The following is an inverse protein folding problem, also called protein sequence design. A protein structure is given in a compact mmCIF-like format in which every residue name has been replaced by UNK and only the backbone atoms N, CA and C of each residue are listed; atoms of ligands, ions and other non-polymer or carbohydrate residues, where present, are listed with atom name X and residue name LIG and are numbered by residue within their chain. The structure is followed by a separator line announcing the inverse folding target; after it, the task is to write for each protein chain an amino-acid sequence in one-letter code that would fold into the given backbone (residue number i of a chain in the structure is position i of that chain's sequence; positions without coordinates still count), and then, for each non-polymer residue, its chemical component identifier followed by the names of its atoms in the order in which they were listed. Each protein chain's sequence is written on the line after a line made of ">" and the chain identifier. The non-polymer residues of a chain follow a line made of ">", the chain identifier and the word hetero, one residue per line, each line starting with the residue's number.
data_IF_514542791660
#
_entry.id   IF_514542791660
#
_cell.length_a   1.000
_cell.length_b   1.000
_cell.length_c   1.000
_cell.angle_alpha   90.00
_cell.angle_beta   90.00
_cell.angle_gamma   90.00
#
_symmetry.space_group_name_H-M   'P 1'
#
loop_
_entity.id
_entity.type
_entity.pdbx_description
1 polymer ?
#
# COMPACT_ATOMS: atom_id res chain seq x y z
N UNK A 1 -2.71 -11.80 12.00
CA UNK A 1 -3.70 -11.95 11.16
C UNK A 1 -3.35 -11.01 9.66
N UNK A 2 -3.79 -11.54 8.76
CA UNK A 2 -3.96 -10.76 7.35
C UNK A 2 -5.02 -10.79 6.63
N UNK A 3 -5.65 -9.70 6.91
CA UNK A 3 -7.31 -9.16 5.95
C UNK A 3 -7.10 -8.14 4.61
N UNK A 4 -7.87 -8.41 3.81
CA UNK A 4 -8.05 -7.76 2.66
C UNK A 4 -9.18 -7.27 2.32
N UNK A 5 -9.20 -6.31 1.73
CA UNK A 5 -10.38 -5.14 1.18
C UNK A 5 -10.35 -5.56 -0.15
N UNK A 6 -10.94 -5.14 -1.29
CA UNK A 6 -11.22 -4.69 -2.18
C UNK A 6 -11.09 -2.55 -2.24
N UNK A 7 -10.98 -2.26 -3.08
CA UNK A 7 -10.24 -0.85 -3.35
C UNK A 7 -11.79 -0.06 -3.46
N UNK A 8 -12.96 -0.50 -3.93
CA UNK A 8 -13.63 0.04 -4.66
C UNK A 8 -14.72 0.59 -3.74
N UNK A 9 -15.03 2.26 -3.74
CA UNK A 9 -16.21 2.77 -3.11
C UNK A 9 -17.42 2.44 -2.35
N UNK A 10 -17.56 1.16 -2.62
CA UNK A 10 -18.96 0.69 -2.02
C UNK A 10 -18.19 0.01 -0.63
N UNK A 11 -17.06 -0.05 -0.50
CA UNK A 11 -16.72 -1.07 0.28
C UNK A 11 -15.79 -0.34 1.47
N UNK A 12 -15.45 0.85 1.28
CA UNK A 12 -14.57 1.86 2.05
C UNK A 12 -15.39 2.41 3.45
N UNK A 13 -16.66 1.44 3.85
CA UNK A 13 -16.70 1.24 4.81
C UNK A 13 -16.25 0.04 6.13
N UNK A 14 -15.67 -1.05 5.17
CA UNK A 14 -15.00 -1.68 5.77
C UNK A 14 -13.83 -1.23 6.29
N UNK A 15 -13.31 -0.03 5.85
CA UNK A 15 -11.41 0.27 6.29
C UNK A 15 -11.68 0.91 7.23
N UNK A 16 -12.56 1.09 8.45
CA UNK A 16 -12.46 1.94 9.46
C UNK A 16 -12.44 0.41 10.33
N UNK A 17 -13.31 -0.59 9.88
CA UNK A 17 -13.27 -1.71 11.09
C UNK A 17 -11.78 -2.20 10.97
N UNK A 18 -11.26 -2.16 9.92
CA UNK A 18 -9.49 -3.28 9.34
C UNK A 18 -8.68 -2.44 9.99
N UNK A 19 -8.82 -1.43 9.65
CA UNK A 19 -7.51 -0.50 10.88
C UNK A 19 -7.74 -0.71 11.93
N UNK A 20 -8.60 -1.04 12.65
CA UNK A 20 -8.71 -0.95 13.75
C UNK A 20 -7.96 -1.69 15.11
N UNK A 21 -7.05 -1.81 15.42
CA UNK A 21 -5.65 -2.49 16.18
C UNK A 21 -5.22 -3.11 14.97
N UNK A 22 -4.86 -2.96 13.79
CA UNK A 22 -4.08 -2.95 12.64
C UNK A 22 -2.61 -2.50 13.01
N UNK A 23 -1.68 -3.23 12.80
CA UNK A 23 0.13 -2.75 12.53
C UNK A 23 0.05 -1.78 11.84
N UNK A 24 -0.30 -2.05 10.66
CA UNK A 24 0.09 -1.55 9.04
C UNK A 24 -0.55 -1.76 8.42
N UNK A 25 -0.67 -1.41 7.05
CA UNK A 25 -1.33 -1.83 5.85
C UNK A 25 -0.35 -1.87 4.38
N UNK A 26 -0.86 -2.68 3.62
CA UNK A 26 0.06 -2.66 2.57
C UNK A 26 -1.17 -2.01 1.14
N UNK A 27 -0.66 -0.77 0.37
CA UNK A 27 -1.50 -0.42 -0.58
C UNK A 27 -1.09 -0.75 -1.73
N UNK A 28 -2.05 -1.85 -2.22
CA UNK A 28 -1.69 -2.46 -3.97
C UNK A 28 -1.85 -1.69 -4.58
N UNK A 29 -0.94 -1.04 -5.61
CA UNK A 29 -0.97 0.10 -6.29
C UNK A 29 -1.32 -0.77 -7.58
N UNK A 30 -1.75 -0.22 -8.75
CA UNK A 30 -1.61 -0.54 -10.30
C UNK A 30 -1.46 0.91 -10.97
N UNK A 31 -0.56 0.74 -11.64
CA UNK A 31 -0.61 2.08 -12.41
C UNK A 31 -1.35 2.13 -13.50
N UNK A 32 -1.82 1.16 -14.12
CA UNK A 32 -2.73 1.08 -15.50
C UNK A 32 -4.12 1.77 -14.81
N UNK A 33 -4.32 1.79 -13.69
CA UNK A 33 -5.67 2.39 -13.04
C UNK A 33 -4.94 3.78 -11.86
N UNK A 34 -4.32 4.46 -12.17
CA UNK A 34 -3.83 4.94 -11.20
C UNK A 34 -4.85 6.11 -10.67
N UNK A 35 -5.50 6.73 -11.14
CA UNK A 35 -6.87 7.51 -10.90
C UNK A 35 -7.44 6.39 -9.63
N UNK A 36 -7.66 5.22 -10.03
CA UNK A 36 -8.28 4.24 -8.77
C UNK A 36 -7.53 4.16 -7.42
N UNK A 37 -6.59 4.80 -7.37
CA UNK A 37 -5.58 4.57 -6.26
C UNK A 37 -5.82 5.40 -5.46
N UNK A 38 -5.89 7.03 -5.73
CA UNK A 38 -5.94 8.21 -5.06
C UNK A 38 -6.97 7.57 -3.60
N UNK A 39 -7.86 7.50 -3.70
CA UNK A 39 -8.97 7.30 -2.64
C UNK A 39 -8.02 6.15 -1.54
N UNK A 40 -7.48 5.45 -1.88
CA UNK A 40 -7.26 4.43 -0.72
C UNK A 40 -5.75 5.03 0.02
N UNK A 41 -5.18 5.55 -1.16
CA UNK A 41 -4.18 6.04 -0.72
C UNK A 41 -3.65 7.75 0.48
N UNK A 42 -4.85 8.42 0.03
CA UNK A 42 -5.27 9.70 1.01
C UNK A 42 -5.97 8.73 2.39
N UNK A 43 -6.43 8.08 1.95
CA UNK A 43 -6.96 6.64 3.20
C UNK A 43 -6.12 7.07 4.55
N UNK A 44 -5.17 6.36 4.23
CA UNK A 44 -4.10 5.56 4.87
C UNK A 44 -2.93 6.78 5.15
N UNK A 45 -2.55 7.65 4.31
CA UNK A 45 -2.05 8.80 4.79
C UNK A 45 -3.05 9.65 6.00
N UNK A 46 -4.35 9.59 5.56
CA UNK A 46 -4.91 10.18 7.03
C UNK A 46 -5.33 9.70 8.08
N UNK A 47 -5.57 7.72 8.04
CA UNK A 47 -5.83 7.40 9.28
C UNK A 47 -4.29 7.38 10.16
N UNK A 48 -3.56 7.79 10.11
CA UNK A 48 -2.17 7.84 10.90
C UNK A 48 -1.41 6.15 11.23
N UNK A 49 -1.85 5.19 10.66
CA UNK A 49 -1.24 3.78 10.54
C UNK A 49 -0.47 3.74 9.78
N UNK A 50 1.05 2.84 9.96
CA UNK A 50 1.73 2.71 9.09
C UNK A 50 1.63 1.97 7.94
N UNK A 51 1.87 1.95 6.59
CA UNK A 51 1.94 1.60 5.76
C UNK A 51 3.01 1.74 4.09
N UNK A 52 2.75 0.72 3.44
CA UNK A 52 3.78 0.70 2.57
C UNK A 52 2.77 0.61 0.91
N UNK A 53 3.21 1.79 0.07
CA UNK A 53 2.75 1.14 -1.35
C UNK A 53 3.67 0.25 -1.69
N UNK A 54 2.62 -0.81 -2.68
CA UNK A 54 3.61 -1.85 -3.16
C UNK A 54 2.65 -1.59 -4.59
N UNK A 55 3.76 -1.18 -5.53
CA UNK A 55 3.39 -0.81 -6.74
C UNK A 55 3.23 -2.64 -7.14
N UNK A 56 1.96 -3.01 -8.17
CA UNK A 56 1.57 -4.31 -8.41
C UNK A 56 2.02 -3.87 -10.08
N UNK A 57 3.09 -4.53 -10.32
CA UNK A 57 3.57 -4.92 -11.73
C UNK A 57 3.51 -6.18 -12.10
N UNK A 58 2.67 -6.76 -13.02
CA UNK A 58 2.10 -7.80 -13.32
C UNK A 58 3.25 -8.44 -14.66
N UNK A 59 4.10 -9.89 -14.60
CA UNK A 59 4.89 -10.46 -15.09
C UNK A 59 6.29 -9.68 -15.53
N UNK A 60 6.37 -9.04 -14.78
CA UNK A 60 7.55 -7.80 -14.16
C UNK A 60 7.46 -6.70 -14.84
N UNK A 61 6.09 -6.71 -15.15
CA UNK A 61 6.22 -4.74 -15.79
C UNK A 61 5.64 -3.97 -15.25
N UNK A 62 6.28 -3.18 -14.55
CA UNK A 62 5.77 -1.79 -14.13
C UNK A 62 6.92 -0.70 -14.74
N UNK A 63 6.10 0.27 -15.20
CA UNK A 63 6.76 1.01 -16.76
C UNK A 63 7.23 2.02 -15.81
N UNK A 64 6.69 2.85 -14.32
CA UNK A 64 7.07 3.73 -13.71
C UNK A 64 7.25 2.96 -12.76
N UNK A 65 8.70 4.54 -12.28
CA UNK A 65 9.42 4.45 -11.13
C UNK A 65 8.73 4.74 -9.90
N UNK A 66 9.28 3.66 -8.88
CA UNK A 66 8.87 4.37 -7.58
C UNK A 66 8.56 6.02 -7.34
N UNK A 67 9.68 6.48 -7.79
CA UNK A 67 9.23 8.22 -7.42
C UNK A 67 8.73 8.91 -8.98
N UNK A 68 8.88 8.18 -9.82
CA UNK A 68 7.77 8.72 -10.78
C UNK A 68 6.07 8.95 -10.10
N UNK A 69 6.01 7.37 -9.42
CA UNK A 69 4.72 7.10 -8.89
C UNK A 69 4.30 7.84 -7.75
N UNK A 70 5.51 7.93 -7.20
CA UNK A 70 5.31 8.82 -5.43
C UNK A 70 4.97 10.49 -5.81
N UNK A 71 5.66 11.04 -6.83
CA UNK A 71 5.14 12.15 -7.30
C UNK A 71 3.53 12.30 -7.96
N UNK A 72 2.85 11.30 -8.94
CA UNK A 72 2.01 11.17 -9.52
C UNK A 72 1.03 10.88 -8.38
N UNK A 73 0.80 10.49 -6.98
CA UNK A 73 0.21 10.14 -6.26
C UNK A 73 0.16 10.83 -5.13
N UNK A 74 0.93 11.66 -5.15
CA UNK A 74 1.24 12.69 -4.08
C UNK A 74 1.79 12.35 -2.81
N UNK A 75 2.37 11.31 -2.61
CA UNK A 75 2.84 9.81 -1.33
C UNK A 75 4.15 10.74 -0.40
N UNK A 76 3.51 11.23 0.54
CA UNK A 76 4.76 11.36 1.55
C UNK A 76 6.15 10.62 1.53
N UNK A 77 7.14 11.18 2.36
CA UNK A 77 8.48 10.82 1.73
C UNK A 77 8.67 9.74 3.01
N UNK A 78 7.90 9.60 3.79
CA UNK A 78 7.90 8.54 4.63
C UNK A 78 7.35 7.01 4.46
N UNK A 79 6.21 7.09 3.65
CA UNK A 79 5.95 5.97 2.85
C UNK A 79 6.78 5.29 2.30
N UNK A 80 7.03 4.26 2.47
CA UNK A 80 7.94 3.26 1.82
C UNK A 80 7.05 2.65 0.32
N UNK A 81 7.78 2.66 -0.83
CA UNK A 81 6.97 2.49 -2.15
C UNK A 81 7.80 1.25 -2.59
N UNK A 82 7.44 0.24 -2.92
CA UNK A 82 8.72 -1.22 -3.79
C UNK A 82 7.26 -1.67 -4.52
N UNK A 83 8.23 -2.46 -5.53
CA UNK A 83 7.55 -3.21 -6.50
C UNK A 83 7.51 -4.78 -6.15
N UNK A 84 6.00 -5.13 -6.66
CA UNK A 84 5.65 -6.69 -5.95
C UNK A 84 4.78 -7.04 -7.48
N UNK A 85 4.86 -7.97 -7.59
CA UNK A 85 3.85 -9.21 -8.31
C UNK A 85 2.88 -9.91 -7.35
N UNK A 86 1.57 -9.29 -6.98
CA UNK A 86 0.65 -10.18 -5.88
C UNK A 86 0.57 -11.54 -6.07
N UNK A 87 0.52 -11.97 -7.00
CA UNK A 87 0.10 -13.67 -7.94
C UNK A 87 1.26 -14.02 -7.21
N UNK A 88 2.49 -13.62 -7.18
CA UNK A 88 3.53 -14.38 -6.47
C UNK A 88 3.93 -14.13 -4.63
N UNK A 89 3.94 -15.46 -4.34
CA UNK A 89 4.21 -15.89 -3.22
C UNK A 89 5.28 -15.03 -2.22
N UNK A 90 6.59 -15.33 -2.98
CA UNK A 90 7.56 -14.55 -2.67
C UNK A 90 7.29 -12.82 -2.72
N UNK A 91 6.72 -12.51 -3.68
CA UNK A 91 6.52 -10.93 -3.65
C UNK A 91 5.50 -10.44 -2.87
N UNK A 92 4.41 -11.01 -2.61
CA UNK A 92 3.39 -10.77 -1.20
C UNK A 92 4.02 -11.28 -0.08
N UNK A 93 5.31 -11.81 0.25
CA UNK A 93 5.77 -11.76 1.22
C UNK A 93 6.83 -10.90 1.87
N UNK A 94 7.58 -10.33 0.52
CA UNK A 94 8.35 -9.34 0.64
C UNK A 94 7.34 -8.36 1.16
N UNK A 95 6.75 -7.92 0.57
CA UNK A 95 5.89 -6.84 0.81
C UNK A 95 5.09 -6.86 1.90
N UNK A 96 4.51 -7.66 2.46
CA UNK A 96 4.66 -7.77 4.10
C UNK A 96 5.40 -7.65 4.99
N UNK A 97 6.65 -7.88 4.88
CA UNK A 97 7.89 -7.89 5.83
C UNK A 97 8.22 -6.41 5.59
N UNK A 98 8.31 -5.69 4.77
CA UNK A 98 8.40 -4.44 4.55
C UNK A 98 7.36 -3.44 5.64
N UNK A 99 6.12 -4.06 5.00
CA UNK A 99 5.31 -3.64 6.14
C UNK A 99 5.95 -3.86 7.24
N UNK A 100 6.04 -4.56 8.14
CA UNK A 100 6.13 -5.31 9.67
C UNK A 100 7.14 -4.61 9.78
N UNK A 101 8.48 -4.04 9.13
CA UNK A 101 9.69 -3.47 9.26
C UNK A 101 8.96 -1.82 9.61
N UNK A 102 8.93 -1.33 8.57
CA UNK A 102 8.64 0.12 8.28
C UNK A 102 7.63 0.39 9.62
N UNK A 103 6.51 -0.91 10.09
CA UNK A 103 5.46 -0.03 11.57
C UNK A 103 6.36 -0.14 12.63
N UNK A 104 7.14 -1.31 12.74
CA UNK A 104 8.50 -1.55 14.04
C UNK A 104 9.07 0.07 14.04
N UNK A 105 9.75 0.25 12.82
CA UNK A 105 10.61 1.55 12.82
C UNK A 105 9.38 2.91 13.26
N UNK A 106 8.09 2.95 12.71
CA UNK A 106 7.05 3.72 12.50
C UNK A 106 7.11 4.15 14.69
N UNK A 107 6.91 2.92 15.38
CA UNK A 107 6.52 2.92 16.29
C UNK A 107 7.87 3.21 17.88
N UNK A 108 8.88 3.49 17.13
CA UNK A 108 10.38 3.23 17.49
C UNK A 108 10.63 5.24 17.60
N UNK A 109 9.86 5.74 16.80
CA UNK A 109 10.24 7.40 16.68
C UNK A 109 8.98 7.91 17.65
#
# INVERSE_FOLDING_TARGET
>A
YLFGTPGQDRFWFMWDDLVRGAIGAVVLVDTRRLADCFPAVDYFENSGLPFVIALNGFDGQQPYTPDEVREALQIGPDAPIITTDARHRTDAKSALITLVEHALMARLR
#
